data_IF_770641381736
#
_entry.id   IF_770641381736
#
_cell.length_a   1.000
_cell.length_b   1.000
_cell.length_c   1.000
_cell.angle_alpha   90.00
_cell.angle_beta   90.00
_cell.angle_gamma   90.00
#
_symmetry.space_group_name_H-M   'P 1'
#
loop_
_entity.id
_entity.type
_entity.pdbx_description
1 polymer ?
#
# COMPACT_ATOMS: atom_id res chain seq x y z
N UNK A 1 -12.24 3.76 -19.02
CA UNK A 1 -10.57 3.16 -19.15
C UNK A 1 -9.69 4.23 -18.42
N UNK A 2 -9.05 3.77 -17.30
CA UNK A 2 -8.42 5.39 -16.32
C UNK A 2 -6.86 4.66 -17.67
N UNK A 3 -6.97 6.38 -17.40
CA UNK A 3 -4.99 6.34 -17.91
C UNK A 3 -4.13 5.98 -16.63
N UNK A 4 -3.19 5.17 -17.62
CA UNK A 4 -2.36 4.34 -16.41
C UNK A 4 -1.07 5.12 -16.55
N UNK A 5 -0.85 6.40 -17.25
CA UNK A 5 0.00 7.37 -17.26
C UNK A 5 -0.03 8.49 -16.16
N UNK A 6 -1.32 8.40 -15.54
CA UNK A 6 -1.67 9.75 -14.42
C UNK A 6 -2.54 9.03 -13.29
N UNK A 7 -1.67 8.14 -13.20
CA UNK A 7 -2.88 7.35 -11.84
C UNK A 7 -3.49 8.15 -11.23
N UNK A 8 -4.96 8.45 -10.51
CA UNK A 8 -5.27 9.32 -9.62
C UNK A 8 -5.82 8.09 -8.24
N UNK A 9 -6.33 8.78 -7.53
CA UNK A 9 -7.05 8.31 -6.56
C UNK A 9 -8.34 8.71 -5.68
N UNK A 10 -8.93 8.72 -4.97
CA UNK A 10 -10.38 8.91 -4.36
C UNK A 10 -10.65 8.19 -3.28
N UNK A 11 -12.35 9.03 -2.76
CA UNK A 11 -12.88 8.40 -1.46
C UNK A 11 -14.70 7.64 -2.18
N UNK A 12 -14.24 7.41 -3.97
CA UNK A 12 -15.35 7.07 -4.42
C UNK A 12 -15.54 5.72 -3.83
N UNK A 13 -16.41 5.15 -3.30
CA UNK A 13 -16.76 3.40 -3.20
C UNK A 13 -16.16 3.44 -1.61
N UNK A 14 -15.60 4.27 -0.88
CA UNK A 14 -15.58 4.21 1.15
C UNK A 14 -16.86 4.56 1.76
N UNK A 15 -17.52 3.37 1.83
CA UNK A 15 -19.11 4.00 2.98
C UNK A 15 -18.54 4.97 4.49
N UNK A 16 -17.43 4.76 4.71
CA UNK A 16 -17.09 5.46 6.11
C UNK A 16 -15.60 5.87 5.56
N UNK A 17 -15.70 7.30 4.31
CA UNK A 17 -14.67 8.17 4.46
C UNK A 17 -14.12 8.67 5.77
N UNK A 18 -13.12 8.50 6.07
CA UNK A 18 -12.01 9.38 6.88
C UNK A 18 -12.06 11.29 7.09
N UNK A 19 -12.58 11.58 5.79
CA UNK A 19 -12.62 13.08 5.27
C UNK A 19 -11.18 12.88 4.88
N UNK A 20 -10.11 12.41 5.14
CA UNK A 20 -8.77 12.67 4.68
C UNK A 20 -8.46 12.90 3.13
N UNK A 21 -9.60 12.14 2.20
CA UNK A 21 -9.62 12.27 1.34
C UNK A 21 -10.41 12.74 1.33
N UNK A 22 -10.64 14.00 -0.24
CA UNK A 22 -11.61 14.21 -1.01
C UNK A 22 -11.77 14.32 -2.63
N UNK A 23 -12.60 14.09 -2.95
CA UNK A 23 -12.31 14.30 -4.44
C UNK A 23 -11.69 13.11 -5.11
N UNK A 24 -11.18 13.26 -6.55
CA UNK A 24 -10.24 12.42 -6.82
C UNK A 24 -8.86 13.62 -6.92
N UNK A 25 -7.81 13.03 -6.56
CA UNK A 25 -6.60 13.60 -6.39
C UNK A 25 -5.12 12.72 -7.48
N UNK A 26 -4.75 13.99 -7.73
CA UNK A 26 -3.38 12.95 -8.65
C UNK A 26 -2.26 12.06 -7.46
N UNK A 27 -1.84 11.46 -8.26
CA UNK A 27 -0.17 10.87 -7.34
C UNK A 27 0.55 11.21 -8.14
N UNK A 28 1.35 12.20 -7.35
CA UNK A 28 2.52 12.67 -7.42
C UNK A 28 3.62 11.90 -8.23
N UNK A 29 4.36 12.04 -9.19
CA UNK A 29 5.31 11.48 -9.85
C UNK A 29 6.05 10.92 -9.46
N UNK A 30 7.21 9.89 -8.75
CA UNK A 30 8.77 9.56 -8.13
C UNK A 30 9.17 9.35 -9.28
N UNK A 31 10.46 9.98 -9.51
CA UNK A 31 11.28 9.67 -10.38
C UNK A 31 12.25 8.70 -10.16
N UNK A 32 11.96 7.65 -10.28
CA UNK A 32 12.97 6.39 -10.03
C UNK A 32 13.48 5.22 -11.35
N UNK A 33 14.42 4.64 -11.29
CA UNK A 33 14.99 3.69 -12.36
C UNK A 33 13.30 2.66 -12.65
N UNK A 34 13.53 1.91 -13.53
CA UNK A 34 12.71 0.57 -13.37
C UNK A 34 13.35 -0.27 -12.71
N UNK A 35 12.05 -0.96 -12.35
CA UNK A 35 12.41 -2.00 -10.97
C UNK A 35 13.78 -2.49 -10.90
N UNK A 36 13.65 -3.43 -12.09
CA UNK A 36 15.58 -4.41 -12.38
C UNK A 36 16.18 -3.74 -12.16
N UNK A 37 16.43 -2.01 -12.45
CA UNK A 37 17.45 -1.18 -12.52
C UNK A 37 17.91 -1.34 -11.22
N UNK A 38 16.69 -0.70 -10.51
CA UNK A 38 16.51 0.17 -9.16
C UNK A 38 17.34 -1.00 -7.88
N UNK A 39 16.88 -2.30 -8.15
CA UNK A 39 17.56 -3.37 -7.81
C UNK A 39 18.74 -3.79 -7.23
N UNK A 40 18.94 -3.83 -8.85
CA UNK A 40 20.70 -4.02 -9.28
C UNK A 40 21.19 -3.16 -8.94
N UNK A 41 21.09 -1.35 -9.24
CA UNK A 41 22.18 -0.83 -8.37
C UNK A 41 21.69 -0.60 -7.03
N UNK A 42 20.96 -0.65 -6.59
CA UNK A 42 21.28 -0.90 -5.05
C UNK A 42 21.93 -2.11 -4.32
N UNK A 43 21.65 -3.08 -5.15
CA UNK A 43 22.79 -4.72 -4.45
C UNK A 43 24.45 -4.03 -4.72
N UNK A 44 24.75 -3.08 -6.24
CA UNK A 44 25.88 -2.59 -6.26
C UNK A 44 26.73 -1.64 -5.49
N UNK A 45 25.50 -0.63 -4.83
CA UNK A 45 26.07 0.63 -4.24
C UNK A 45 25.81 0.17 -2.94
N UNK A 46 24.94 -0.36 -2.44
CA UNK A 46 25.00 -1.11 -0.78
C UNK A 46 23.80 0.18 -0.39
N UNK A 47 22.52 0.10 -1.02
CA UNK A 47 21.37 1.20 -0.63
C UNK A 47 19.86 0.30 -0.93
N UNK A 48 19.18 0.87 -0.07
CA UNK A 48 17.41 0.08 0.70
C UNK A 48 16.97 0.60 -1.01
N UNK A 49 16.71 -0.68 -1.92
CA UNK A 49 15.85 0.05 -3.18
C UNK A 49 14.36 0.37 -2.60
N UNK A 50 14.01 1.07 -3.70
CA UNK A 50 12.45 1.51 -3.88
C UNK A 50 11.32 0.98 -3.13
N UNK A 51 11.12 -0.30 -3.92
CA UNK A 51 10.58 -1.52 -3.32
C UNK A 51 11.29 -2.53 -2.22
N UNK A 52 11.60 -1.83 -0.67
CA UNK A 52 12.01 -2.61 -0.23
C UNK A 52 11.38 -4.14 0.66
N UNK A 53 11.75 -4.90 1.53
CA UNK A 53 11.03 -6.01 1.53
C UNK A 53 9.91 -5.61 2.75
N UNK A 54 10.18 -4.52 3.34
CA UNK A 54 9.39 -4.05 4.47
C UNK A 54 7.64 -3.55 3.70
N UNK A 55 7.77 -2.65 2.63
CA UNK A 55 6.79 -2.81 1.93
C UNK A 55 6.05 -4.10 1.48
N UNK A 56 7.15 -4.78 1.17
CA UNK A 56 6.24 -6.01 0.79
C UNK A 56 5.72 -6.58 1.95
N UNK A 57 6.13 -6.54 3.13
CA UNK A 57 5.71 -6.94 4.45
C UNK A 57 4.19 -5.86 4.46
N UNK A 58 4.12 -4.62 4.67
CA UNK A 58 3.17 -4.05 4.92
C UNK A 58 1.90 -4.32 3.98
N UNK A 59 1.93 -4.70 2.62
CA UNK A 59 1.44 -5.37 1.69
C UNK A 59 0.62 -6.29 2.03
N UNK A 60 1.61 -7.45 2.28
CA UNK A 60 0.92 -8.87 2.56
C UNK A 60 -0.29 -8.62 3.79
N UNK A 61 0.47 -8.14 4.84
CA UNK A 61 -0.77 -7.71 6.31
C UNK A 61 -2.09 -6.78 5.61
N UNK A 62 -1.82 -6.23 4.91
CA UNK A 62 -3.37 -5.25 3.99
C UNK A 62 -3.92 -6.36 4.06
N UNK A 63 -3.70 -7.44 2.43
CA UNK A 63 -4.24 -8.54 2.49
C UNK A 63 -4.61 -9.67 3.17
N UNK A 64 -4.24 -9.75 4.16
CA UNK A 64 -4.05 -10.39 5.34
C UNK A 64 -5.33 -9.99 5.83
N UNK A 65 -5.65 -8.90 6.56
CA UNK A 65 -6.19 -7.99 6.93
C UNK A 65 -7.59 -7.96 6.19
N UNK A 66 -7.93 -7.89 4.87
CA UNK A 66 -8.61 -8.01 4.33
C UNK A 66 -9.93 -9.24 3.99
N UNK A 67 -8.92 -10.31 3.78
CA UNK A 67 -9.14 -11.58 3.87
C UNK A 67 -9.85 -12.10 5.74
N UNK A 68 -9.52 -11.49 6.68
CA UNK A 68 -9.84 -11.81 7.83
C UNK A 68 -11.15 -11.08 7.89
N UNK A 69 -11.01 -9.68 7.42
CA UNK A 69 -12.27 -9.50 7.90
C UNK A 69 -13.69 -9.72 7.06
N UNK A 70 -13.30 -10.01 5.71
CA UNK A 70 -14.25 -11.02 5.21
C UNK A 70 -14.49 -11.75 5.61
N UNK A 71 -13.57 -13.12 6.29
CA UNK A 71 -14.22 -14.40 6.44
C UNK A 71 -14.77 -14.10 7.89
N UNK A 72 -14.57 -12.99 8.53
CA UNK A 72 -15.35 -12.61 9.86
C UNK A 72 -16.39 -12.43 10.06
N UNK A 73 -16.46 -11.05 8.75
CA UNK A 73 -17.60 -9.86 8.52
C UNK A 73 -17.34 -8.91 9.97
N UNK A 74 -16.28 -9.10 10.89
CA UNK A 74 -15.59 -7.76 11.61
C UNK A 74 -14.70 -7.02 11.11
N UNK A 75 -14.36 -5.51 11.73
CA UNK A 75 -13.28 -4.98 11.53
C UNK A 75 -11.83 -5.31 12.35
N UNK A 76 -11.08 -5.54 11.02
CA UNK A 76 -9.65 -5.63 11.38
C UNK A 76 -8.74 -4.59 11.31
N UNK A 77 -7.70 -4.60 12.56
CA UNK A 77 -6.88 -3.65 12.59
C UNK A 77 -5.60 -4.23 12.94
N UNK A 78 -4.59 -3.84 12.46
CA UNK A 78 -2.87 -3.98 12.66
C UNK A 78 -2.52 -3.73 13.89
N UNK A 79 -1.92 -4.43 14.96
CA UNK A 79 -0.78 -4.20 16.03
C UNK A 79 0.51 -4.06 15.43
N UNK A 80 1.09 -2.76 15.34
CA UNK A 80 2.47 -2.63 15.04
C UNK A 80 3.22 -3.10 15.83
N UNK A 81 2.79 -2.74 17.08
CA UNK A 81 4.11 -3.26 18.03
C UNK A 81 4.01 -4.53 18.34
N UNK A 82 3.04 -5.32 18.14
CA UNK A 82 2.63 -6.80 18.52
C UNK A 82 2.85 -7.92 17.16
N UNK A 83 2.61 -6.91 16.18
CA UNK A 83 3.17 -7.66 14.98
C UNK A 83 1.46 -8.39 14.47
N UNK A 84 0.47 -8.29 14.80
CA UNK A 84 -0.81 -8.94 15.43
C UNK A 84 -1.62 -8.35 14.34
N UNK A 85 -2.73 -8.86 13.43
CA UNK A 85 -3.80 -8.91 12.93
C UNK A 85 -5.13 -9.30 13.95
N UNK A 86 -6.11 -8.08 15.18
CA UNK A 86 -6.88 -8.29 15.76
C UNK A 86 -8.32 -7.95 14.64
N UNK A 87 -9.34 -9.01 15.56
CA UNK A 87 -10.32 -8.73 14.72
C UNK A 87 -11.37 -8.34 16.04
N UNK A 88 -12.04 -7.39 15.64
CA UNK A 88 -12.91 -6.77 16.71
C UNK A 88 -14.03 -7.16 16.21
#
# INVERSE_FOLDING_TARGET
>A
MSNWNTPTYSNEGAPRGDGLIEGEQKVEPIECPDHFLDWLQCIRNNRIPVASIDAGYQHAVAVLMAMKSYETGRKTIYDHKERKILTT
#
